data_IF_192761822104
#
_entry.id   IF_192761822104
#
_cell.length_a   1.000
_cell.length_b   1.000
_cell.length_c   1.000
_cell.angle_alpha   90.00
_cell.angle_beta   90.00
_cell.angle_gamma   90.00
#
_symmetry.space_group_name_H-M   'P 1'
#
loop_
_entity.id
_entity.type
_entity.pdbx_description
1 polymer ?
#
# COMPACT_ATOMS: atom_id res chain seq x y z
N UNK A 1 -18.90 -25.51 6.78
CA UNK A 1 -19.18 -24.36 6.01
C UNK A 1 -17.78 -24.58 5.00
N UNK A 2 -17.89 -24.24 3.72
CA UNK A 2 -16.57 -24.32 3.24
C UNK A 2 -15.63 -23.20 3.34
N UNK A 3 -14.48 -23.27 3.54
CA UNK A 3 -13.42 -22.52 3.68
C UNK A 3 -12.92 -21.15 2.56
N UNK A 4 -13.69 -20.19 2.66
CA UNK A 4 -12.64 -18.99 1.72
C UNK A 4 -11.74 -19.40 0.79
N UNK A 5 -11.71 -19.38 -0.29
CA UNK A 5 -10.57 -19.29 -1.45
C UNK A 5 -9.21 -17.93 -1.54
N UNK A 6 -10.05 -17.29 -0.80
CA UNK A 6 -9.14 -16.13 -0.80
C UNK A 6 -8.61 -16.04 0.27
N UNK A 7 -6.74 -15.45 0.44
CA UNK A 7 -6.29 -15.36 1.42
C UNK A 7 -5.95 -13.62 1.11
N UNK A 8 -5.93 -12.67 2.49
CA UNK A 8 -6.22 -11.43 2.14
C UNK A 8 -4.92 -11.35 2.98
N UNK A 9 -3.43 -11.12 3.03
CA UNK A 9 -2.47 -10.69 3.86
C UNK A 9 -2.67 -9.36 4.59
N UNK A 10 -2.00 -8.65 5.46
CA UNK A 10 -2.12 -7.33 5.82
C UNK A 10 -3.64 -7.02 5.61
N UNK A 11 -4.67 -8.16 6.07
CA UNK A 11 -5.92 -7.54 5.85
C UNK A 11 -6.30 -6.31 6.80
N UNK A 12 -5.76 -5.61 7.55
CA UNK A 12 -6.11 -4.61 8.44
C UNK A 12 -5.26 -3.45 8.30
N UNK A 13 -3.91 -3.28 7.02
CA UNK A 13 -3.56 -2.41 6.91
C UNK A 13 -3.76 -1.68 5.66
N UNK A 14 -3.18 -0.30 5.46
CA UNK A 14 -3.56 1.01 4.16
C UNK A 14 -4.05 0.15 3.28
N UNK A 15 -3.68 -0.68 2.52
CA UNK A 15 -4.04 -1.52 1.29
C UNK A 15 -5.20 -2.38 1.92
N UNK A 16 -5.05 -3.16 2.54
CA UNK A 16 -5.86 -4.69 2.77
C UNK A 16 -6.93 -4.47 3.27
N UNK A 17 -6.91 -3.23 4.44
CA UNK A 17 -8.47 -2.92 5.02
C UNK A 17 -9.18 -2.40 3.81
N UNK A 18 -8.90 -1.08 2.71
CA UNK A 18 -9.81 -0.94 1.66
C UNK A 18 -10.48 -2.30 1.27
N UNK A 19 -9.54 -3.65 0.49
CA UNK A 19 -9.85 -4.57 -0.33
C UNK A 19 -10.83 -5.39 0.64
N UNK A 20 -10.65 -5.87 2.13
CA UNK A 20 -11.15 -6.34 2.98
C UNK A 20 -12.62 -5.96 3.32
N UNK A 21 -12.96 -4.66 2.75
CA UNK A 21 -13.67 -3.80 3.00
C UNK A 21 -14.99 -3.89 1.81
N UNK A 22 -14.26 -3.74 0.70
CA UNK A 22 -15.01 -4.23 -0.09
C UNK A 22 -15.17 -5.23 -0.64
N UNK A 23 -14.58 -6.51 -0.50
CA UNK A 23 -14.77 -7.99 -0.09
C UNK A 23 -16.05 -8.21 1.00
N UNK A 24 -15.60 -7.59 1.36
CA UNK A 24 -17.09 -7.95 3.01
C UNK A 24 -18.12 -7.17 2.44
N UNK A 25 -18.06 -6.08 1.55
CA UNK A 25 -19.64 -5.14 1.12
C UNK A 25 -20.31 -5.98 -0.08
N UNK A 26 -18.95 -6.61 -0.97
CA UNK A 26 -20.00 -7.47 -2.17
C UNK A 26 -20.29 -8.65 -1.48
N UNK A 27 -20.00 -9.12 -0.26
CA UNK A 27 -20.41 -10.68 0.08
C UNK A 27 -19.56 -11.65 -0.40
N UNK A 28 -18.11 -11.14 -0.58
CA UNK A 28 -17.20 -12.39 -1.27
C UNK A 28 -16.61 -12.68 -0.42
N UNK A 29 -16.45 -14.10 0.03
CA UNK A 29 -15.88 -14.62 0.91
C UNK A 29 -13.99 -14.56 1.04
N UNK A 30 -13.68 -14.24 2.23
CA UNK A 30 -12.24 -14.18 2.55
C UNK A 30 -11.67 -14.59 3.95
N UNK A 31 -10.25 -14.81 3.65
CA UNK A 31 -9.63 -15.31 5.21
C UNK A 31 -8.77 -14.11 5.46
N UNK A 32 -9.13 -13.13 6.48
CA UNK A 32 -8.26 -12.27 7.31
C UNK A 32 -6.97 -12.61 7.82
N UNK A 33 -5.56 -12.59 6.78
CA UNK A 33 -4.33 -12.93 7.21
C UNK A 33 -3.94 -11.55 8.34
N UNK A 34 -4.06 -11.97 9.45
CA UNK A 34 -3.56 -10.88 11.13
C UNK A 34 -2.85 -11.70 11.37
N UNK A 35 -2.06 -10.89 12.33
CA UNK A 35 -1.46 -11.05 13.45
C UNK A 35 -2.45 -10.83 14.81
N UNK A 36 -3.49 -10.33 14.34
CA UNK A 36 -4.64 -9.88 15.44
C UNK A 36 -5.93 -9.67 15.16
N UNK A 37 -5.98 -11.39 15.33
CA UNK A 37 -7.59 -11.65 14.92
C UNK A 37 -8.97 -10.80 15.54
N UNK A 38 -8.56 -10.80 16.67
CA UNK A 38 -9.89 -9.77 17.64
C UNK A 38 -9.74 -8.28 16.59
N UNK A 39 -8.97 -7.70 15.99
CA UNK A 39 -9.04 -6.41 15.33
C UNK A 39 -9.44 -7.12 14.25
N UNK A 40 -9.51 -8.11 13.14
CA UNK A 40 -9.98 -8.44 12.16
C UNK A 40 -11.06 -8.49 12.45
N UNK A 41 -11.69 -9.44 13.41
CA UNK A 41 -13.06 -9.02 13.58
C UNK A 41 -14.30 -8.63 14.16
N UNK A 42 -13.85 -7.33 14.37
CA UNK A 42 -13.84 -5.98 15.34
C UNK A 42 -14.30 -5.40 13.40
N UNK A 43 -12.99 -5.40 12.85
CA UNK A 43 -13.27 -4.60 11.59
C UNK A 43 -14.41 -5.19 10.42
N UNK A 44 -14.40 -6.58 10.43
CA UNK A 44 -15.24 -7.21 9.48
C UNK A 44 -16.35 -7.83 9.96
N UNK A 45 -16.52 -8.13 10.90
CA UNK A 45 -17.78 -9.01 11.54
C UNK A 45 -16.96 -10.22 12.28
N UNK A 46 -17.68 -10.68 13.35
CA UNK A 46 -17.46 -12.30 13.88
C UNK A 46 -17.53 -13.08 12.64
N UNK A 47 -18.27 -13.04 12.06
CA UNK A 47 -18.23 -14.52 10.64
C UNK A 47 -16.84 -14.46 9.74
N UNK A 48 -16.15 -13.38 9.28
CA UNK A 48 -14.91 -13.39 9.14
C UNK A 48 -14.02 -13.98 8.94
N UNK A 49 -13.07 -15.53 8.26
CA UNK A 49 -12.29 -16.59 8.33
C UNK A 49 -11.05 -15.75 8.76
N UNK A 50 -10.16 -15.92 9.99
CA UNK A 50 -9.30 -15.29 9.96
C UNK A 50 -8.18 -16.06 10.04
N UNK A 51 -6.97 -16.04 9.50
CA UNK A 51 -5.72 -16.81 9.69
C UNK A 51 -4.70 -15.58 10.44
N UNK A 52 -3.70 -16.69 11.43
CA UNK A 52 -2.33 -16.19 11.43
C UNK A 52 -1.77 -16.10 10.66
N UNK A 53 -1.09 -14.78 10.56
CA UNK A 53 0.10 -14.56 9.48
C UNK A 53 1.29 -13.52 10.05
N UNK A 54 2.13 -13.83 10.91
CA UNK A 54 3.37 -12.92 10.46
C UNK A 54 4.69 -13.21 9.51
N UNK A 55 5.04 -12.22 8.75
CA UNK A 55 6.01 -12.56 7.75
C UNK A 55 7.22 -12.98 8.42
N UNK A 56 7.60 -12.63 9.67
CA UNK A 56 8.57 -13.20 10.39
C UNK A 56 8.63 -14.28 10.92
N UNK A 57 7.42 -15.17 11.17
CA UNK A 57 7.29 -16.24 11.65
C UNK A 57 6.56 -17.10 10.75
N UNK A 58 7.80 -18.10 9.69
CA UNK A 58 7.32 -19.01 8.68
C UNK A 58 6.47 -19.85 8.90
N UNK A 59 6.24 -20.48 10.36
CA UNK A 59 5.44 -21.45 10.77
C UNK A 59 4.48 -21.83 10.48
N UNK A 60 3.57 -20.61 10.49
CA UNK A 60 2.22 -20.63 10.56
C UNK A 60 1.74 -20.58 8.86
N UNK A 61 2.67 -20.17 7.89
CA UNK A 61 2.09 -20.07 6.28
C UNK A 61 1.21 -21.17 5.78
N UNK A 62 2.11 -22.40 6.23
CA UNK A 62 1.00 -23.58 5.65
C UNK A 62 -0.04 -23.76 5.54
N UNK A 63 -0.42 -23.12 7.46
CA UNK A 63 -1.98 -23.07 7.74
C UNK A 63 -2.71 -22.16 7.03
N UNK A 64 -2.14 -21.31 6.99
CA UNK A 64 -3.06 -19.75 6.41
C UNK A 64 -3.49 -20.01 5.20
N UNK A 65 -2.42 -20.65 4.46
CA UNK A 65 -2.93 -21.21 3.16
C UNK A 65 -3.41 -22.36 2.32
N UNK A 66 -3.83 -23.28 3.75
CA UNK A 66 -4.75 -24.30 3.20
C UNK A 66 -6.11 -24.15 3.11
N UNK A 67 -6.24 -24.84 1.61
CA UNK A 67 -7.16 -24.71 0.42
C UNK A 67 -7.58 -23.41 0.36
N UNK A 68 -6.55 -22.79 0.15
CA UNK A 68 -6.76 -21.48 -0.70
C UNK A 68 -6.54 -21.38 -1.73
N UNK A 69 -6.84 -20.41 -3.15
CA UNK A 69 -6.77 -20.66 -4.38
C UNK A 69 -6.00 -19.29 -4.92
N UNK A 70 -6.33 -18.23 -3.97
CA UNK A 70 -5.73 -17.19 -4.10
C UNK A 70 -5.62 -16.21 -3.34
N UNK A 71 -4.46 -15.80 -3.31
CA UNK A 71 -3.28 -14.59 -2.92
C UNK A 71 -3.33 -13.19 -3.13
N UNK A 72 -4.24 -12.47 -2.23
CA UNK A 72 -3.35 -11.30 -2.11
C UNK A 72 -2.21 -10.90 -1.54
N UNK A 73 -0.98 -10.49 -1.73
CA UNK A 73 0.29 -10.34 -1.07
C UNK A 73 0.78 -8.50 -1.36
N UNK A 74 0.45 -8.26 0.26
CA UNK A 74 1.22 -6.87 0.40
C UNK A 74 2.01 -6.85 1.68
N UNK A 75 3.18 -6.42 1.63
CA UNK A 75 3.92 -6.50 2.61
C UNK A 75 4.22 -5.14 3.58
N UNK A 76 5.13 -5.47 4.48
CA UNK A 76 5.09 -4.84 5.34
C UNK A 76 5.79 -3.14 4.87
N UNK A 77 5.09 -2.28 5.42
CA UNK A 77 5.23 -0.82 5.00
C UNK A 77 6.87 -0.52 5.43
N UNK A 78 8.05 0.19 5.33
CA UNK A 78 8.92 0.95 5.31
C UNK A 78 9.91 -0.29 6.27
N UNK A 79 9.67 -1.18 5.65
CA UNK A 79 10.55 -2.33 6.16
C UNK A 79 11.80 -2.91 5.27
N UNK A 80 13.57 -2.20 5.63
CA UNK A 80 14.22 -2.70 5.21
C UNK A 80 14.51 -4.38 4.83
N UNK A 81 15.21 -4.58 3.62
CA UNK A 81 14.93 -6.00 3.77
C UNK A 81 13.19 -7.19 3.75
N UNK A 82 12.60 -6.28 3.22
CA UNK A 82 11.04 -6.71 3.38
C UNK A 82 10.69 -7.82 2.30
N UNK A 83 11.02 -7.48 1.17
CA UNK A 83 11.40 -8.61 0.06
C UNK A 83 11.82 -10.34 0.39
N UNK A 84 12.75 -10.01 1.54
CA UNK A 84 13.22 -11.85 2.21
C UNK A 84 12.52 -12.02 3.36
N UNK A 85 11.47 -11.41 3.70
CA UNK A 85 10.42 -11.59 5.05
C UNK A 85 9.00 -12.59 3.58
N UNK A 86 8.80 -11.94 2.97
CA UNK A 86 7.87 -12.06 1.54
C UNK A 86 7.92 -13.30 0.85
N UNK A 87 9.48 -13.56 0.46
CA UNK A 87 10.05 -14.55 -0.30
C UNK A 87 9.67 -16.06 0.50
N UNK A 88 9.63 -16.39 1.52
CA UNK A 88 9.07 -17.29 2.63
C UNK A 88 7.51 -18.05 2.03
N UNK A 89 6.65 -16.91 1.99
CA UNK A 89 5.50 -16.97 1.96
C UNK A 89 5.14 -17.24 0.37
N UNK A 90 5.71 -16.99 -0.58
CA UNK A 90 5.78 -16.95 -1.93
C UNK A 90 6.18 -18.57 -2.50
N UNK A 91 7.03 -18.83 -1.83
CA UNK A 91 7.25 -20.55 -2.11
C UNK A 91 6.38 -21.55 -1.46
N UNK A 92 5.59 -21.28 -0.29
CA UNK A 92 4.84 -21.62 0.42
C UNK A 92 3.95 -21.34 -0.04
N UNK A 93 2.99 -20.65 -0.59
CA UNK A 93 2.05 -20.43 -2.11
C UNK A 93 2.12 -21.04 -3.06
N UNK A 94 3.38 -21.32 -3.68
CA UNK A 94 3.53 -22.34 -4.56
C UNK A 94 2.93 -23.67 -4.44
N UNK A 95 3.92 -24.24 -3.39
CA UNK A 95 3.91 -25.56 -2.69
C UNK A 95 2.31 -25.70 -2.35
N UNK A 96 1.30 -25.23 -2.10
CA UNK A 96 0.21 -25.10 -1.50
C UNK A 96 -0.65 -25.21 -2.64
N UNK A 97 -0.08 -24.85 -3.91
CA UNK A 97 -1.20 -25.04 -4.93
C UNK A 97 -2.05 -23.80 -5.07
N UNK A 98 -1.44 -22.71 -4.88
CA UNK A 98 -1.99 -21.22 -4.83
C UNK A 98 -2.06 -20.90 -6.90
N UNK A 99 -3.41 -20.71 -7.12
CA UNK A 99 -3.51 -20.29 -8.66
C UNK A 99 -3.21 -19.09 -9.16
N UNK A 100 -3.11 -18.13 -8.38
CA UNK A 100 -3.00 -16.64 -8.38
C UNK A 100 -3.18 -16.00 -7.45
N UNK A 101 -1.78 -15.11 -7.93
CA UNK A 101 -1.06 -14.27 -6.75
C UNK A 101 -1.29 -12.52 -7.16
N UNK A 102 -1.84 -11.75 -6.68
CA UNK A 102 -2.33 -10.55 -6.83
C UNK A 102 -1.22 -9.46 -5.36
N UNK A 103 0.10 -8.89 -6.58
CA UNK A 103 0.81 -8.82 -5.44
C UNK A 103 1.01 -6.86 -5.97
N UNK A 104 0.79 -6.58 -4.51
CA UNK A 104 1.51 -4.89 -4.43
C UNK A 104 3.18 -5.03 -4.65
N UNK A 105 3.52 -4.35 -6.02
CA UNK A 105 4.55 -4.91 -7.11
C UNK A 105 5.38 -3.87 -6.35
N UNK A 106 6.48 -3.87 -5.35
CA UNK A 106 6.87 -3.09 -4.80
C UNK A 106 9.01 -3.48 -4.89
N UNK A 107 8.85 -4.67 -5.20
CA UNK A 107 10.48 -5.56 -5.06
C UNK A 107 10.52 -6.03 -5.98
N UNK A 108 11.76 -5.48 -7.28
CA UNK A 108 11.43 -6.35 -9.00
C UNK A 108 12.08 -8.20 -8.75
N UNK A 109 13.01 -7.76 -7.56
CA UNK A 109 13.35 -9.42 -7.46
C UNK A 109 12.09 -10.26 -6.91
N UNK A 110 10.91 -10.10 -6.10
CA UNK A 110 10.13 -10.70 -6.02
C UNK A 110 9.49 -10.67 -7.08
N UNK A 111 8.80 -9.86 -7.98
CA UNK A 111 8.06 -9.63 -9.07
C UNK A 111 8.81 -11.22 -10.20
N UNK A 112 10.20 -11.18 -10.39
CA UNK A 112 11.04 -11.91 -11.06
C UNK A 112 10.41 -13.13 -10.45
N UNK A 113 10.63 -13.52 -9.62
CA UNK A 113 10.51 -14.97 -8.68
C UNK A 113 9.16 -15.44 -9.10
N UNK A 114 8.29 -14.70 -8.59
CA UNK A 114 6.49 -14.76 -9.02
C UNK A 114 6.27 -15.14 -10.53
N UNK A 115 7.13 -14.53 -11.47
CA UNK A 115 6.91 -14.76 -12.75
C UNK A 115 7.17 -15.84 -13.02
N UNK A 116 8.01 -16.34 -12.75
CA UNK A 116 8.52 -17.72 -12.75
C UNK A 116 8.13 -19.08 -12.13
N UNK A 117 7.40 -18.51 -11.37
CA UNK A 117 6.43 -19.72 -10.43
C UNK A 117 5.26 -20.23 -11.11
N UNK A 118 5.16 -21.77 -11.27
CA UNK A 118 3.65 -22.16 -11.75
C UNK A 118 2.55 -21.56 -11.59
N UNK A 119 2.21 -20.17 -10.58
CA UNK A 119 1.08 -19.48 -10.11
C UNK A 119 0.68 -18.50 -11.28
N UNK A 120 -0.46 -18.20 -11.59
CA UNK A 120 -0.52 -17.13 -12.33
C UNK A 120 -0.52 -16.20 -11.35
N UNK A 121 -0.46 -14.65 -12.24
CA UNK A 121 0.00 -13.37 -11.38
C UNK A 121 -0.98 -12.17 -11.60
N UNK A 122 -1.13 -11.38 -10.88
CA UNK A 122 -1.04 -9.87 -11.39
C UNK A 122 -0.22 -8.57 -10.78
N UNK A 123 0.37 -7.69 -11.27
CA UNK A 123 1.04 -7.09 -10.12
C UNK A 123 0.81 -5.76 -10.32
N UNK A 124 0.42 -5.13 -9.06
CA UNK A 124 -0.34 -3.94 -9.03
C UNK A 124 0.74 -2.82 -8.63
N UNK A 125 1.31 -1.61 -9.92
CA UNK A 125 2.28 -1.29 -10.12
C UNK A 125 1.61 0.04 -8.98
N UNK A 126 1.43 0.25 -8.01
CA UNK A 126 0.98 1.48 -7.50
C UNK A 126 2.05 2.60 -6.95
N UNK A 127 1.56 3.86 -7.15
CA UNK A 127 2.47 4.96 -7.38
C UNK A 127 2.65 5.56 -5.71
N UNK A 128 3.13 6.22 -5.42
CA UNK A 128 3.08 7.14 -3.72
C UNK A 128 1.95 7.01 -2.96
N UNK A 129 1.44 6.35 -1.83
CA UNK A 129 0.32 6.57 -1.20
C UNK A 129 -0.20 8.14 -0.63
N UNK A 130 -1.49 8.64 -1.04
CA UNK A 130 -1.21 10.06 0.18
C UNK A 130 -1.83 9.11 1.52
N UNK A 131 -1.61 7.87 1.86
CA UNK A 131 -1.68 7.56 3.45
C UNK A 131 -0.46 8.12 3.81
N UNK A 132 0.76 8.26 3.06
CA UNK A 132 1.90 8.40 3.53
C UNK A 132 2.39 9.77 4.24
N UNK A 133 1.10 11.11 4.13
CA UNK A 133 1.30 11.86 4.85
C UNK A 133 0.79 12.03 6.13
N UNK A 134 -0.09 10.52 6.34
CA UNK A 134 -0.61 10.07 7.87
C UNK A 134 0.45 9.30 8.57
N UNK A 135 1.16 8.48 7.74
CA UNK A 135 2.08 7.73 8.37
C UNK A 135 3.76 8.32 8.64
N UNK A 136 3.90 9.60 7.77
CA UNK A 136 5.39 10.25 8.00
C UNK A 136 5.14 11.69 8.38
N UNK A 137 4.17 12.07 8.14
CA UNK A 137 3.93 14.19 7.93
C UNK A 137 2.98 14.48 8.82
N UNK A 138 2.27 14.00 9.72
CA UNK A 138 1.08 14.28 10.67
C UNK A 138 1.68 15.27 11.58
N UNK A 139 2.49 14.79 11.92
CA UNK A 139 3.01 15.93 13.26
C UNK A 139 3.45 17.13 12.34
N UNK A 140 4.32 17.29 11.22
CA UNK A 140 5.03 18.13 10.98
C UNK A 140 3.64 19.18 10.23
N UNK A 141 2.92 18.52 9.86
CA UNK A 141 1.64 19.15 9.23
C UNK A 141 1.06 19.99 10.01
N UNK A 142 0.73 18.74 10.97
CA UNK A 142 -0.28 19.73 12.52
C UNK A 142 0.28 20.76 13.16
N UNK A 143 1.51 20.23 13.64
CA UNK A 143 1.76 20.98 14.49
C UNK A 143 2.94 22.22 14.28
N UNK A 144 3.78 21.58 13.02
CA UNK A 144 4.82 22.88 12.70
C UNK A 144 4.32 23.57 11.48
N UNK A 145 3.26 23.19 10.97
CA UNK A 145 2.33 23.59 9.77
C UNK A 145 3.32 23.61 8.33
N UNK A 146 4.12 22.32 8.10
CA UNK A 146 5.29 22.48 7.22
C UNK A 146 4.86 20.61 6.94
N UNK A 147 5.40 20.72 5.39
CA UNK A 147 5.76 19.50 4.54
C UNK A 147 7.29 19.00 4.79
N UNK A 148 7.95 18.12 5.35
CA UNK A 148 9.54 18.13 5.50
C UNK A 148 9.88 17.12 4.63
N UNK A 149 10.61 16.92 3.43
CA UNK A 149 11.01 15.76 3.04
C UNK A 149 11.86 15.98 1.92
N UNK A 150 12.98 14.99 1.91
CA UNK A 150 13.92 15.52 0.91
C UNK A 150 13.66 15.25 -0.80
N UNK A 151 12.49 15.44 -1.26
CA UNK A 151 11.89 15.28 -2.26
C UNK A 151 12.16 16.02 -3.59
N UNK A 152 13.11 17.03 -3.47
CA UNK A 152 13.31 17.88 -4.23
C UNK A 152 12.03 19.03 -4.56
N UNK A 153 12.41 19.20 -6.16
CA UNK A 153 10.76 19.13 -7.04
C UNK A 153 10.27 18.17 -7.55
N UNK A 154 10.85 16.52 -7.31
CA UNK A 154 10.28 15.50 -7.80
C UNK A 154 8.70 15.74 -8.07
N UNK A 155 8.02 15.48 -8.96
CA UNK A 155 6.69 15.02 -9.17
C UNK A 155 6.68 13.56 -9.16
N UNK A 156 4.88 13.30 -8.68
CA UNK A 156 4.04 11.68 -8.02
C UNK A 156 2.74 11.67 -8.64
N UNK A 157 2.30 11.23 -9.30
CA UNK A 157 0.52 10.95 -9.52
C UNK A 157 0.48 9.95 -8.11
N UNK A 158 0.00 11.23 -6.88
CA UNK A 158 -0.34 10.30 -5.85
C UNK A 158 -1.75 9.62 -5.70
N UNK A 159 -1.49 8.47 -5.19
CA UNK A 159 -2.95 7.47 -5.06
C UNK A 159 -3.24 7.31 -3.90
N UNK A 160 -4.56 7.02 -3.39
CA UNK A 160 -5.41 6.83 -2.60
C UNK A 160 -5.45 5.16 -2.21
N UNK A 161 -4.92 4.63 -1.16
CA UNK A 161 -5.01 3.14 -0.60
C UNK A 161 -6.58 2.58 -1.14
N UNK A 162 -7.75 3.63 -0.79
CA UNK A 162 -8.72 2.60 -1.24
C UNK A 162 -8.95 2.54 -2.90
N UNK A 163 -7.98 3.04 -3.52
CA UNK A 163 -8.51 2.95 -5.18
C UNK A 163 -7.60 2.00 -5.79
N UNK A 164 -6.56 1.67 -4.72
CA UNK A 164 -4.99 0.10 -4.82
C UNK A 164 -6.29 -0.92 -4.44
N UNK A 165 -7.02 -1.00 -3.12
CA UNK A 165 -8.12 -1.80 -2.49
C UNK A 165 -9.00 -2.37 -3.26
N UNK A 166 -9.70 -1.41 -3.83
CA UNK A 166 -11.07 -1.51 -4.45
C UNK A 166 -10.53 -2.64 -6.08
N UNK A 167 -9.21 -2.07 -6.61
CA UNK A 167 -8.87 -2.53 -7.93
C UNK A 167 -8.16 -4.01 -7.84
N UNK A 168 -8.11 -4.29 -6.27
CA UNK A 168 -7.43 -5.53 -5.95
C UNK A 168 -8.96 -6.66 -5.67
N UNK A 169 -9.87 -5.71 -5.59
CA UNK A 169 -10.98 -6.24 -5.13
C UNK A 169 -11.66 -7.16 -6.74
N UNK A 170 -11.35 -5.93 -7.37
CA UNK A 170 -12.17 -6.43 -9.14
C UNK A 170 -11.38 -7.73 -9.59
N UNK A 171 -9.69 -7.86 -9.64
CA UNK A 171 -8.50 -8.52 -9.98
C UNK A 171 -9.25 -9.84 -9.11
N UNK A 172 -9.75 -9.72 -7.87
CA UNK A 172 -9.64 -10.84 -6.97
C UNK A 172 -11.18 -11.62 -7.60
N UNK A 173 -11.69 -11.13 -8.29
CA UNK A 173 -13.38 -11.45 -8.57
C UNK A 173 -13.06 -12.01 -9.31
N UNK A 174 -12.40 -12.18 -10.50
CA UNK A 174 -11.98 -13.22 -11.61
C UNK A 174 -10.45 -12.76 -12.34
N UNK A 175 -9.61 -12.98 -11.65
CA UNK A 175 -8.10 -13.29 -11.49
C UNK A 175 -7.95 -13.64 -13.26
N UNK A 176 -8.64 -14.47 -13.82
CA UNK A 176 -7.77 -15.06 -15.26
C UNK A 176 -8.66 -13.69 -15.71
N UNK A 177 -8.97 -12.58 -16.10
CA UNK A 177 -9.12 -11.68 -16.39
C UNK A 177 -7.73 -10.86 -16.39
N UNK A 178 -7.03 -10.44 -15.71
CA UNK A 178 -5.88 -9.85 -15.81
C UNK A 178 -4.65 -11.15 -15.59
N UNK A 179 -4.20 -11.70 -15.54
CA UNK A 179 -3.50 -12.73 -15.95
C UNK A 179 -1.98 -12.10 -16.24
N UNK A 180 -1.09 -12.67 -15.94
CA UNK A 180 0.24 -11.57 -16.38
C UNK A 180 0.16 -10.51 -16.40
N UNK A 181 -0.84 -9.87 -16.03
CA UNK A 181 -0.73 -8.41 -16.09
C UNK A 181 -0.67 -7.47 -15.00
N UNK A 182 0.56 -6.41 -15.06
CA UNK A 182 1.49 -5.13 -14.53
C UNK A 182 0.39 -4.05 -14.47
N UNK A 183 -0.22 -4.12 -13.73
CA UNK A 183 -1.54 -2.65 -14.32
C UNK A 183 -0.81 -1.64 -12.77
N UNK A 184 -0.60 -0.50 -13.75
CA UNK A 184 0.12 0.62 -13.10
C UNK A 184 -1.09 1.58 -12.54
N UNK A 185 -1.41 1.83 -11.55
CA UNK A 185 -2.29 2.58 -10.30
C UNK A 185 -1.49 3.56 -9.98
N UNK A 186 -2.46 4.76 -10.60
CA UNK A 186 -2.10 6.35 -10.43
C UNK A 186 -3.15 7.05 -9.71
N UNK A 187 -2.83 8.23 -9.23
CA UNK A 187 -4.30 9.19 -8.52
C UNK A 187 -4.14 10.29 -10.44
N UNK A 188 -5.59 10.81 -9.89
CA UNK A 188 -5.88 11.50 -11.75
C UNK A 188 -4.77 12.60 -11.86
N UNK A 189 -3.35 13.20 -10.68
CA UNK A 189 -3.01 14.10 -11.16
C UNK A 189 -1.23 14.01 -11.19
N UNK A 190 -0.46 14.48 -11.73
CA UNK A 190 0.81 14.45 -11.09
C UNK A 190 1.04 15.84 -10.71
N UNK A 191 1.73 15.84 -9.38
CA UNK A 191 1.78 17.01 -8.53
C UNK A 191 3.53 16.94 -7.86
N UNK A 192 3.98 17.82 -7.59
CA UNK A 192 5.31 18.24 -6.77
C UNK A 192 4.49 18.36 -5.04
N UNK A 193 5.36 18.51 -4.13
CA UNK A 193 5.07 18.78 -2.99
C UNK A 193 4.57 20.24 -2.65
N UNK A 194 5.20 21.09 -3.32
CA UNK A 194 4.95 22.41 -3.34
C UNK A 194 3.21 22.62 -3.78
N UNK A 195 2.80 21.60 -4.93
CA UNK A 195 1.20 21.81 -5.01
C UNK A 195 0.66 21.07 -4.02
N UNK A 196 1.55 20.19 -3.66
CA UNK A 196 0.52 19.17 -2.55
C UNK A 196 0.23 20.51 -1.03
N UNK A 197 1.29 21.22 -0.52
CA UNK A 197 1.63 22.07 0.39
C UNK A 197 0.09 22.96 0.30
N UNK A 198 0.47 23.81 -0.91
CA UNK A 198 -1.05 24.34 -1.39
C UNK A 198 -2.32 23.55 -1.52
N UNK A 199 -2.77 22.29 -1.61
CA UNK A 199 -3.76 21.99 -1.15
C UNK A 199 -4.12 21.25 -0.06
N UNK A 200 -2.96 21.17 1.05
CA UNK A 200 -3.38 20.79 2.27
C UNK A 200 -3.50 22.31 2.85
N UNK A 201 -2.82 23.76 2.41
CA UNK A 201 -3.57 24.83 2.72
C UNK A 201 -5.07 25.36 2.81
N UNK A 202 -4.96 25.08 1.52
CA UNK A 202 -6.32 25.63 0.94
C UNK A 202 -7.63 24.81 1.88
N UNK A 203 -7.50 23.13 2.01
CA UNK A 203 -8.21 22.30 2.73
C UNK A 203 -8.61 22.64 4.82
N UNK A 204 -6.99 23.04 4.91
CA UNK A 204 -6.90 22.95 6.34
C UNK A 204 -7.36 24.39 6.82
N UNK A 205 -7.20 25.35 6.01
CA UNK A 205 -7.51 26.07 6.18
C UNK A 205 -6.75 27.36 7.39
N UNK A 206 -5.41 27.02 6.80
CA UNK A 206 -4.17 27.45 7.48
C UNK A 206 -2.74 27.22 6.78
N UNK A 207 -1.61 28.09 6.44
CA UNK A 207 -0.84 28.01 5.99
C UNK A 207 0.76 26.92 6.06
N UNK A 208 0.26 25.97 5.00
CA UNK A 208 0.95 24.94 5.15
C UNK A 208 2.75 25.11 3.98
N UNK A 209 3.65 24.67 4.28
CA UNK A 209 4.53 24.80 3.41
C UNK A 209 5.68 23.72 2.89
N UNK A 210 6.31 23.59 1.75
CA UNK A 210 6.48 22.83 1.88
C UNK A 210 8.66 22.96 2.16
N UNK A 211 8.92 22.54 2.73
CA UNK A 211 10.44 22.09 2.93
C UNK A 211 10.98 21.23 2.71
N UNK A 212 12.40 21.84 1.26
CA UNK A 212 13.17 20.58 0.82
C UNK A 212 14.16 20.19 1.13
N UNK A 213 14.36 19.92 2.37
CA UNK A 213 15.94 19.59 2.72
C UNK A 213 16.66 19.03 2.06
N UNK A 214 17.77 19.15 2.00
CA UNK A 214 18.98 18.08 1.80
C UNK A 214 19.17 16.89 2.78
N UNK A 215 20.04 15.67 2.24
CA UNK A 215 19.62 14.46 2.91
C UNK A 215 20.28 14.89 4.19
N UNK A 216 21.40 15.46 4.24
CA UNK A 216 21.90 15.54 5.68
C UNK A 216 21.17 16.27 6.85
N UNK A 217 20.39 17.44 6.59
CA UNK A 217 19.47 17.95 7.26
C UNK A 217 18.26 17.56 7.26
N UNK A 218 17.80 16.46 6.42
CA UNK A 218 16.63 15.64 6.50
C UNK A 218 17.18 14.44 8.16
N UNK A 219 18.76 14.22 7.38
CA UNK A 219 18.92 12.98 8.43
C UNK A 219 19.28 13.47 9.87
N UNK A 220 19.79 14.68 10.01
CA UNK A 220 20.02 15.22 11.28
C UNK A 220 18.62 15.37 12.42
N UNK A 221 17.43 15.86 11.54
CA UNK A 221 16.59 16.20 12.14
C UNK A 221 16.09 15.13 12.59
N UNK A 222 15.92 13.97 11.61
CA UNK A 222 15.20 12.53 12.23
C UNK A 222 15.90 12.06 13.44
N UNK A 223 17.16 12.05 13.49
CA UNK A 223 18.12 11.69 14.40
C UNK A 223 17.91 12.43 15.45
N UNK A 224 17.67 13.61 15.98
CA UNK A 224 16.93 14.47 16.83
C UNK A 224 15.86 14.28 17.19
N UNK A 225 15.18 13.49 16.18
CA UNK A 225 13.93 12.84 17.13
C UNK A 225 14.06 11.57 16.84
N UNK A 226 14.80 10.85 17.40
CA UNK A 226 14.87 9.76 17.60
C UNK A 226 14.78 8.65 17.14
N UNK A 227 15.03 8.92 15.28
CA UNK A 227 14.62 7.90 14.26
C UNK A 227 16.58 6.80 14.60
N UNK A 228 15.93 5.48 13.96
CA UNK A 228 17.42 4.97 13.30
C UNK A 228 17.90 5.46 12.20
N UNK A 229 19.23 4.83 12.06
CA UNK A 229 20.39 5.00 10.92
C UNK A 229 19.21 4.51 9.81
N UNK A 230 19.07 3.33 10.07
CA UNK A 230 18.27 2.02 9.22
C UNK A 230 16.92 2.93 8.44
N UNK A 231 16.21 3.60 9.50
CA UNK A 231 14.93 4.09 8.95
C UNK A 231 15.66 5.10 8.17
N UNK A 232 15.96 6.01 8.52
CA UNK A 232 16.41 7.26 8.16
C UNK A 232 17.12 7.48 6.83
N UNK A 233 17.72 6.06 6.21
CA UNK A 233 18.31 5.76 5.05
C UNK A 233 17.44 5.35 4.10
N UNK A 234 16.03 4.35 4.64
CA UNK A 234 15.34 3.92 4.15
C UNK A 234 14.34 4.67 4.01
N UNK A 235 14.36 5.98 4.06
CA UNK A 235 12.94 7.73 3.86
C UNK A 235 13.70 7.98 2.83
N UNK A 236 15.28 8.53 3.08
CA UNK A 236 15.80 9.01 1.73
C UNK A 236 15.68 8.35 0.85
N UNK A 237 15.79 7.14 0.45
CA UNK A 237 15.98 6.25 -0.66
C UNK A 237 14.52 6.49 -1.43
N UNK A 238 13.33 6.32 -0.43
CA UNK A 238 12.04 6.10 -0.81
C UNK A 238 11.89 7.63 -1.19
N UNK A 239 12.10 8.84 -0.57
CA UNK A 239 11.35 9.78 -0.95
C UNK A 239 13.39 10.19 -2.54
N UNK A 240 13.50 9.47 -2.63
CA UNK A 240 15.10 9.93 -3.45
C UNK A 240 14.04 9.33 -4.68
N UNK A 241 13.32 8.12 -4.80
CA UNK A 241 12.80 7.90 -6.21
C UNK A 241 11.88 8.80 -6.78
N UNK A 242 11.13 9.90 -5.91
CA UNK A 242 10.62 10.74 -6.35
C UNK A 242 11.27 11.83 -7.11
N UNK A 243 12.61 12.25 -6.00
CA UNK A 243 13.35 13.66 -6.68
C UNK A 243 14.21 13.21 -8.07
N UNK A 244 14.60 11.69 -8.22
CA UNK A 244 15.35 11.69 -9.30
C UNK A 244 14.40 10.74 -10.47
N UNK A 245 13.32 10.69 -10.45
CA UNK A 245 12.39 9.92 -11.31
C UNK A 245 12.17 10.64 -12.38
N UNK A 246 11.92 10.50 -13.40
CA UNK A 246 11.32 11.13 -14.39
C UNK A 246 9.58 10.82 -14.38
N UNK A 247 8.89 12.07 -14.95
CA UNK A 247 7.67 12.26 -14.59
C UNK A 247 7.42 11.45 -15.09
N UNK A 248 6.06 10.97 -14.20
CA UNK A 248 5.21 9.47 -14.61
C UNK A 248 4.01 10.01 -14.60
N UNK A 249 3.25 10.17 -15.92
CA UNK A 249 1.81 10.71 -16.44
C UNK A 249 0.94 9.69 -15.31
N UNK A 250 -0.31 9.88 -15.31
CA UNK A 250 -1.47 9.63 -14.47
C UNK A 250 -1.89 8.53 -15.98
N UNK A 251 -2.52 7.53 -15.49
CA UNK A 251 -2.90 6.46 -15.98
C UNK A 251 -4.31 6.30 -15.78
N UNK A 252 -5.36 5.61 -16.60
CA UNK A 252 -6.25 5.64 -17.05
C UNK A 252 -6.81 4.37 -15.73
N UNK A 253 -6.13 3.19 -15.37
CA UNK A 253 -6.24 1.96 -15.04
C UNK A 253 -7.13 2.11 -13.93
N UNK A 254 -7.16 2.80 -12.95
CA UNK A 254 -7.73 2.93 -12.14
C UNK A 254 -9.65 3.47 -12.49
N UNK A 255 -9.68 4.00 -13.68
CA UNK A 255 -10.66 4.69 -13.88
C UNK A 255 -12.05 3.10 -14.89
N UNK A 256 -10.61 2.71 -15.80
CA UNK A 256 -11.23 1.57 -16.68
C UNK A 256 -11.47 0.32 -15.68
N UNK A 257 -10.99 0.24 -14.36
CA UNK A 257 -11.53 -0.73 -13.69
C UNK A 257 -12.56 -0.79 -12.46
N UNK A 258 -12.95 0.32 -12.18
CA UNK A 258 -13.29 1.08 -11.24
C UNK A 258 -14.78 1.45 -11.89
N UNK A 259 -14.33 1.98 -12.99
CA UNK A 259 -15.81 2.76 -13.58
C UNK A 259 -15.75 4.04 -13.15
N UNK A 260 -14.90 4.76 -12.25
CA UNK A 260 -15.11 6.16 -11.73
C UNK A 260 -13.96 6.62 -11.81
N UNK A 261 -13.23 7.96 -11.35
CA UNK A 261 -12.56 8.37 -11.16
C UNK A 261 -11.55 8.30 -9.79
N UNK A 262 -10.43 8.17 -9.75
CA UNK A 262 -9.41 8.03 -8.85
C UNK A 262 -9.74 9.38 -7.48
N UNK A 263 -9.56 9.12 -6.60
CA UNK A 263 -9.78 9.47 -5.22
C UNK A 263 -8.98 11.11 -5.30
N UNK A 264 -8.79 12.33 -5.02
CA UNK A 264 -8.28 13.47 -5.29
C UNK A 264 -7.35 13.50 -4.02
N UNK A 265 -6.37 14.50 -4.17
CA UNK A 265 -5.79 14.76 -2.70
C UNK A 265 -5.97 15.68 -1.99
N UNK A 266 -7.12 16.72 -2.07
CA UNK A 266 -8.20 17.66 -2.02
C UNK A 266 -9.46 16.53 -0.92
N UNK A 267 -9.61 15.22 -1.76
CA UNK A 267 -10.84 14.71 -1.16
C UNK A 267 -10.03 14.07 -0.20
N UNK A 268 -8.77 13.27 0.24
CA UNK A 268 -8.33 12.94 0.90
C UNK A 268 -7.97 13.84 1.90
N UNK A 269 -7.41 15.03 1.75
CA UNK A 269 -7.09 15.77 2.90
C UNK A 269 -8.65 15.91 3.35
N UNK A 270 -9.60 16.01 2.96
CA UNK A 270 -11.00 16.73 3.60
C UNK A 270 -11.48 15.44 4.01
N UNK A 271 -11.36 14.43 3.90
CA UNK A 271 -11.64 12.91 4.70
C UNK A 271 -11.05 13.03 5.66
N UNK A 272 -9.78 13.25 5.64
CA UNK A 272 -8.68 12.93 6.75
C UNK A 272 -8.52 14.80 7.74
N UNK A 273 -9.43 15.33 7.02
CA UNK A 273 -9.03 16.87 8.06
C UNK A 273 -8.66 16.73 9.70
N UNK A 274 -9.11 15.67 10.60
CA UNK A 274 -9.10 15.81 11.94
C UNK A 274 -8.02 15.25 12.71
N UNK A 275 -7.49 14.63 11.56
CA UNK A 275 -6.18 14.32 11.74
C UNK A 275 -4.62 15.37 11.48
N UNK A 276 -4.61 16.44 10.45
CA UNK A 276 -4.14 17.18 10.07
C UNK A 276 -4.32 18.25 10.66
N UNK A 277 -5.13 18.65 11.84
CA UNK A 277 -5.66 19.66 12.71
C UNK A 277 -4.94 19.96 13.76
#
# INVERSE_FOLDING_TARGET
MARSKILVTSSTGNVGLPLSKKLHKENIEFTAATRNAARARELFGFKTDTAYLDFRDPSGFAEALEGKEWLFLCGPSATPGAEKLLVPLVEEAEKAGIKHIVFIASYPDLMEKISQSSMDYTFLKANFFMQNFEIYQVEDIRDKNRIFMPSGDGKAPFIHTRDIGEVAAEVLKDPSAYKGQALSLTGPETMDHYRVAEIFSEVLDKKITYEAPDDETYSKELKQNGFSDEYIHAMIAVFGKIKHRKIMEPTETVREILGRQPITLPEYVRENKHKFS
#
